data_IF_027092637512
#
_entry.id   IF_027092637512
#
_cell.length_a   1.000
_cell.length_b   1.000
_cell.length_c   1.000
_cell.angle_alpha   90.00
_cell.angle_beta   90.00
_cell.angle_gamma   90.00
#
_symmetry.space_group_name_H-M   'P 1'
#
loop_
_entity.id
_entity.type
_entity.pdbx_description
1 polymer ?
#
# COMPACT_ATOMS: atom_id res chain seq x y z
N UNK A 1 4.88 -24.64 -12.55
CA UNK A 1 4.68 -23.54 -11.65
C UNK A 1 3.66 -24.03 -10.80
N UNK A 2 4.44 -22.99 -9.56
CA UNK A 2 3.72 -23.01 -8.40
C UNK A 2 2.41 -22.31 -8.47
N UNK A 3 1.09 -22.49 -8.01
CA UNK A 3 0.21 -22.10 -7.68
C UNK A 3 0.50 -20.92 -6.75
N UNK A 4 0.34 -19.65 -6.70
CA UNK A 4 0.66 -18.29 -6.11
C UNK A 4 -0.50 -18.21 -4.88
N UNK A 5 -0.42 -17.63 -3.70
CA UNK A 5 -0.97 -17.89 -2.52
C UNK A 5 -1.62 -16.48 -3.06
N UNK A 6 -2.85 -16.55 -3.00
CA UNK A 6 -3.83 -14.76 -2.98
C UNK A 6 -4.74 -15.24 -1.42
N UNK A 7 -5.19 -14.11 -1.39
CA UNK A 7 -6.06 -14.09 0.13
C UNK A 7 -6.84 -12.57 -0.52
N UNK A 8 -8.06 -12.79 0.05
CA UNK A 8 -9.36 -12.56 -0.70
C UNK A 8 -10.29 -12.02 0.73
N UNK A 9 -10.17 -10.42 1.11
CA UNK A 9 -11.61 -10.22 2.33
C UNK A 9 -12.96 -11.26 2.31
N UNK A 10 -13.07 -10.67 3.25
CA UNK A 10 -15.14 -11.54 3.03
C UNK A 10 -15.87 -10.25 1.99
N UNK A 11 -15.60 -9.04 2.43
CA UNK A 11 -16.05 -7.97 1.75
C UNK A 11 -16.18 -8.36 0.30
N UNK A 12 -14.73 -8.57 -0.37
CA UNK A 12 -14.03 -8.76 -1.97
C UNK A 12 -14.98 -10.16 -1.71
N UNK A 13 -15.22 -11.04 -1.39
CA UNK A 13 -15.48 -12.50 -1.85
C UNK A 13 -17.16 -12.40 -1.50
N UNK A 14 -17.82 -11.56 -0.96
CA UNK A 14 -19.10 -11.50 -1.27
C UNK A 14 -19.59 -10.28 -2.60
N UNK A 15 -18.82 -9.32 -2.55
CA UNK A 15 -18.61 -8.73 -3.75
C UNK A 15 -18.80 -9.33 -5.09
N UNK A 16 -17.56 -10.29 -5.27
CA UNK A 16 -17.46 -11.13 -6.05
C UNK A 16 -18.57 -12.21 -6.75
N UNK A 17 -19.17 -12.65 -5.22
CA UNK A 17 -20.39 -13.70 -5.32
C UNK A 17 -21.55 -13.22 -6.08
N UNK A 18 -21.79 -12.06 -5.64
CA UNK A 18 -23.23 -10.87 -5.98
C UNK A 18 -22.83 -11.24 -7.65
N UNK A 19 -21.61 -10.15 -8.09
CA UNK A 19 -21.03 -10.13 -9.61
C UNK A 19 -21.35 -11.39 -10.11
N UNK A 20 -20.96 -12.51 -10.09
CA UNK A 20 -21.04 -13.58 -10.47
C UNK A 20 -22.47 -14.31 -11.04
N UNK A 21 -23.21 -13.91 -10.24
CA UNK A 21 -24.72 -14.38 -10.65
C UNK A 21 -25.33 -13.80 -11.96
N UNK A 22 -24.42 -12.76 -12.13
CA UNK A 22 -25.17 -12.37 -13.53
C UNK A 22 -24.03 -12.44 -14.22
N UNK A 23 -23.11 -13.54 -14.87
CA UNK A 23 -22.54 -13.83 -15.76
C UNK A 23 -22.69 -15.48 -16.39
N UNK A 24 -22.37 -15.73 -17.54
CA UNK A 24 -22.24 -16.66 -18.50
C UNK A 24 -22.24 -17.90 -17.43
N UNK A 25 -22.85 -19.24 -17.50
CA UNK A 25 -22.73 -20.48 -17.03
C UNK A 25 -21.08 -20.69 -17.28
N UNK A 26 -19.65 -21.07 -16.40
CA UNK A 26 -18.64 -21.83 -16.67
C UNK A 26 -17.74 -20.27 -16.61
N UNK A 27 -18.00 -19.40 -16.30
CA UNK A 27 -17.09 -17.57 -15.94
C UNK A 27 -16.55 -18.05 -14.46
N UNK A 28 -15.40 -17.49 -14.83
CA UNK A 28 -14.74 -17.50 -13.40
C UNK A 28 -14.00 -16.18 -13.56
N UNK A 29 -14.04 -15.83 -12.05
CA UNK A 29 -13.07 -14.06 -11.47
C UNK A 29 -11.78 -14.72 -12.44
N UNK A 30 -11.66 -13.50 -13.40
CA UNK A 30 -9.90 -13.46 -14.14
C UNK A 30 -9.20 -12.08 -13.30
N UNK A 31 -8.10 -12.48 -13.10
CA UNK A 31 -6.91 -11.53 -12.57
C UNK A 31 -5.80 -11.83 -13.82
N UNK A 32 -6.21 -10.46 -14.24
CA UNK A 32 -4.50 -10.07 -15.03
C UNK A 32 -3.75 -8.54 -14.18
N UNK A 33 -2.66 -8.76 -14.71
CA UNK A 33 -1.24 -8.25 -14.09
C UNK A 33 -0.32 -8.19 -14.75
N UNK A 34 -0.28 -6.83 -15.73
CA UNK A 34 0.97 -6.55 -16.40
C UNK A 34 2.11 -6.61 -15.69
N UNK A 35 3.29 -6.30 -17.17
CA UNK A 35 4.37 -6.06 -16.71
C UNK A 35 5.13 -4.81 -15.24
N UNK A 36 4.20 -3.94 -15.45
CA UNK A 36 4.48 -2.82 -14.33
C UNK A 36 3.21 -2.90 -13.51
N UNK A 37 2.58 -3.91 -13.10
CA UNK A 37 1.59 -4.48 -12.02
C UNK A 37 0.43 -3.61 -11.58
N UNK A 38 -0.11 -2.94 -13.09
CA UNK A 38 -1.33 -2.82 -13.58
C UNK A 38 -2.04 -4.30 -13.15
N UNK A 39 -3.59 -4.37 -12.63
CA UNK A 39 -4.04 -5.19 -11.96
C UNK A 39 -5.70 -5.02 -12.70
N UNK A 40 -6.17 -6.10 -13.41
CA UNK A 40 -7.40 -5.98 -14.00
C UNK A 40 -8.27 -7.38 -13.45
N UNK A 41 -9.72 -7.05 -12.79
CA UNK A 41 -10.53 -8.16 -12.41
C UNK A 41 -11.73 -8.36 -13.52
N UNK A 42 -11.82 -9.34 -14.28
CA UNK A 42 -12.80 -9.73 -14.64
C UNK A 42 -13.88 -10.77 -14.98
N UNK A 43 -14.79 -11.50 -15.46
CA UNK A 43 -14.89 -12.69 -15.69
C UNK A 43 -15.12 -12.95 -16.73
N UNK A 44 -14.48 -14.43 -16.92
CA UNK A 44 -14.61 -14.97 -18.51
C UNK A 44 -14.24 -16.51 -18.35
N UNK A 45 -14.04 -17.58 -18.93
CA UNK A 45 -13.90 -18.57 -18.76
C UNK A 45 -12.41 -19.21 -18.64
N UNK A 46 -12.39 -20.05 -17.96
CA UNK A 46 -10.98 -20.70 -18.10
C UNK A 46 -10.15 -21.41 -19.32
N UNK A 47 -8.96 -20.48 -19.25
CA UNK A 47 -8.29 -21.07 -20.75
C UNK A 47 -6.98 -22.58 -20.23
N UNK A 48 -6.94 -22.92 -21.16
CA UNK A 48 -6.10 -24.45 -20.94
C UNK A 48 -5.32 -24.19 -20.33
N UNK A 49 -4.29 -22.56 -20.58
CA UNK A 49 -2.62 -22.75 -19.44
C UNK A 49 -3.09 -21.98 -18.53
N UNK A 50 -4.56 -21.82 -18.04
CA UNK A 50 -4.43 -20.42 -16.62
C UNK A 50 -3.83 -21.62 -15.32
N UNK A 51 -2.91 -21.15 -14.66
CA UNK A 51 -3.56 -20.95 -12.86
C UNK A 51 -4.70 -20.64 -12.46
N UNK A 52 -5.34 -21.91 -11.69
CA UNK A 52 -6.42 -21.46 -11.23
C UNK A 52 -6.42 -21.85 -9.83
N UNK A 53 -6.69 -20.67 -8.77
CA UNK A 53 -6.55 -21.22 -7.20
C UNK A 53 -8.18 -21.11 -6.82
N UNK A 54 -8.32 -21.50 -6.07
CA UNK A 54 -9.59 -21.56 -5.01
C UNK A 54 -9.01 -20.51 -3.98
N UNK A 55 -10.35 -19.56 -2.97
CA UNK A 55 -10.39 -19.20 -2.25
C UNK A 55 -11.67 -18.71 -1.73
N UNK A 56 -12.02 -20.29 -0.33
CA UNK A 56 -13.54 -19.67 -0.08
C UNK A 56 -14.29 -20.02 -1.00
N UNK A 57 -14.07 -21.18 -1.95
CA UNK A 57 -15.18 -21.38 -2.79
C UNK A 57 -14.90 -20.72 -4.36
N UNK A 58 -14.45 -19.50 -4.35
CA UNK A 58 -14.00 -18.41 -5.47
C UNK A 58 -13.07 -18.89 -6.35
N UNK A 59 -13.28 -19.28 -7.89
CA UNK A 59 -12.11 -19.68 -8.61
C UNK A 59 -11.26 -18.32 -9.00
N UNK A 60 -10.71 -18.15 -9.13
CA UNK A 60 -9.71 -17.39 -9.84
C UNK A 60 -8.24 -17.87 -10.53
N UNK A 61 -9.17 -17.34 -12.04
CA UNK A 61 -8.33 -17.86 -13.18
C UNK A 61 -6.83 -16.54 -13.47
N UNK A 62 -5.71 -17.33 -13.67
CA UNK A 62 -4.78 -16.37 -14.21
C UNK A 62 -4.03 -16.99 -15.18
N UNK A 63 -3.45 -16.32 -16.33
CA UNK A 63 -2.28 -16.80 -17.05
C UNK A 63 -0.87 -17.08 -16.26
N UNK A 64 0.23 -17.84 -16.79
CA UNK A 64 1.19 -18.01 -16.19
C UNK A 64 1.88 -16.81 -15.71
N UNK A 65 1.87 -15.84 -16.54
CA UNK A 65 2.75 -14.70 -16.24
C UNK A 65 2.09 -13.40 -15.52
N UNK A 66 0.78 -14.01 -15.00
CA UNK A 66 0.05 -13.06 -13.92
C UNK A 66 0.04 -13.96 -12.65
N UNK A 67 -0.14 -15.20 -12.56
CA UNK A 67 0.40 -15.96 -11.76
C UNK A 67 1.73 -15.93 -11.03
N UNK A 68 2.77 -15.76 -11.63
CA UNK A 68 4.10 -15.39 -11.01
C UNK A 68 4.02 -14.15 -10.91
N UNK A 69 3.49 -13.45 -10.83
CA UNK A 69 3.45 -11.82 -10.22
C UNK A 69 2.07 -12.09 -9.22
N UNK A 70 1.34 -12.24 -8.77
CA UNK A 70 0.06 -12.84 -7.76
C UNK A 70 0.63 -13.12 -6.25
N UNK A 71 1.87 -13.56 -5.99
CA UNK A 71 1.90 -14.59 -5.01
C UNK A 71 2.27 -13.56 -3.68
N UNK A 72 1.11 -13.56 -2.85
CA UNK A 72 0.95 -12.81 -1.85
C UNK A 72 0.06 -11.94 -1.95
N UNK A 73 -0.62 -11.86 -3.51
CA UNK A 73 -1.73 -10.61 -3.16
C UNK A 73 -2.94 -10.78 -2.50
N UNK A 74 -3.04 -9.75 -2.06
CA UNK A 74 -4.56 -9.36 -1.17
C UNK A 74 -5.60 -8.50 -1.92
N UNK A 75 -6.66 -9.31 -1.97
CA UNK A 75 -7.62 -8.29 -2.80
C UNK A 75 -8.96 -8.15 -1.81
N UNK A 76 -8.69 -6.59 -1.23
CA UNK A 76 -10.12 -6.17 -0.40
C UNK A 76 -11.13 -5.52 -1.10
N UNK A 77 -12.05 -5.10 -1.06
CA UNK A 77 -13.45 -4.60 -1.54
C UNK A 77 -13.59 -2.98 -0.17
N UNK A 78 -13.59 -2.34 -1.01
CA UNK A 78 -13.75 -0.69 0.06
C UNK A 78 -14.97 -0.30 -0.35
N UNK A 79 -15.89 -0.21 0.58
CA UNK A 79 -16.91 0.84 0.51
C UNK A 79 -16.95 1.90 0.99
N UNK A 80 -17.33 3.51 0.52
CA UNK A 80 -16.62 4.72 1.24
C UNK A 80 -17.15 5.96 0.38
N UNK A 81 -17.52 6.69 1.32
CA UNK A 81 -18.31 8.07 0.03
C UNK A 81 -17.74 8.72 -0.70
N UNK A 82 -15.99 8.60 -0.77
CA UNK A 82 -15.30 8.65 -1.75
C UNK A 82 -14.79 7.35 -2.89
N UNK A 83 -15.15 6.42 -2.24
CA UNK A 83 -14.52 5.60 -3.24
C UNK A 83 -15.00 3.83 -3.23
N UNK A 84 -16.08 3.32 -3.92
CA UNK A 84 -16.65 1.84 -4.24
C UNK A 84 -15.67 1.21 -4.81
N UNK A 85 -15.04 0.51 -4.53
CA UNK A 85 -14.76 -0.87 -5.41
C UNK A 85 -13.56 -2.04 -4.74
N UNK A 86 -12.57 -2.47 -5.86
CA UNK A 86 -11.96 -3.55 -4.98
C UNK A 86 -10.41 -2.84 -5.39
N UNK A 87 -9.41 -3.39 -3.89
CA UNK A 87 -8.00 -2.80 -3.38
C UNK A 87 -7.73 -4.30 -3.54
N UNK A 88 -6.68 -3.91 -4.15
CA UNK A 88 -5.90 -5.09 -4.45
C UNK A 88 -4.18 -4.63 -3.99
N UNK A 89 -3.07 -5.09 -2.89
CA UNK A 89 -2.49 -4.88 -2.77
C UNK A 89 -1.30 -5.81 -2.91
N UNK A 90 -0.98 -5.74 -3.92
CA UNK A 90 0.03 -6.50 -4.70
C UNK A 90 1.84 -6.53 -3.74
N UNK A 91 2.32 -7.35 -3.30
CA UNK A 91 3.61 -7.28 -2.61
C UNK A 91 5.04 -7.71 -3.14
N UNK A 92 4.79 -8.52 -4.52
CA UNK A 92 5.55 -8.34 -5.84
C UNK A 92 5.72 -6.97 -6.69
N UNK A 93 4.90 -6.22 -6.54
CA UNK A 93 5.12 -4.88 -7.12
C UNK A 93 6.45 -3.80 -6.76
N UNK A 94 7.14 -3.98 -7.92
CA UNK A 94 8.36 -2.85 -7.38
C UNK A 94 8.10 -1.69 -6.46
N UNK A 95 7.80 -1.80 -5.25
CA UNK A 95 7.82 -0.59 -4.42
C UNK A 95 8.71 0.46 -4.68
N UNK A 96 8.14 1.98 -5.37
CA UNK A 96 9.13 2.94 -5.26
C UNK A 96 9.48 3.88 -3.90
N UNK A 97 8.82 2.86 -2.69
CA UNK A 97 9.26 3.38 -1.15
C UNK A 97 10.39 2.86 -0.85
N UNK A 98 10.83 4.25 -0.96
CA UNK A 98 12.52 3.98 -0.31
C UNK A 98 12.67 4.29 1.03
N UNK A 99 13.80 3.62 1.90
CA UNK A 99 13.74 3.64 3.17
C UNK A 99 15.13 5.43 3.32
N UNK A 100 14.74 6.04 4.12
CA UNK A 100 15.73 7.01 4.69
C UNK A 100 16.32 6.94 5.90
N UNK A 101 17.53 7.10 6.75
CA UNK A 101 17.71 7.03 7.84
C UNK A 101 17.63 8.41 8.86
N UNK A 102 17.12 8.40 10.17
CA UNK A 102 16.96 9.93 10.67
C UNK A 102 17.90 10.87 10.36
N UNK A 103 19.09 10.05 10.29
CA UNK A 103 20.15 11.42 10.25
C UNK A 103 20.30 11.67 8.66
N UNK A 104 19.89 10.79 7.82
CA UNK A 104 19.75 11.55 6.72
C UNK A 104 18.52 12.83 6.46
N UNK A 105 17.50 11.89 7.25
CA UNK A 105 16.12 13.11 7.45
C UNK A 105 16.98 14.58 7.90
N UNK A 106 17.70 14.61 8.91
CA UNK A 106 18.33 15.93 9.33
C UNK A 106 18.85 16.62 8.22
N UNK A 107 19.99 15.81 7.49
CA UNK A 107 20.80 16.47 6.74
C UNK A 107 19.74 17.01 5.38
N UNK A 108 18.82 16.36 5.39
CA UNK A 108 17.74 17.01 3.93
C UNK A 108 17.21 18.30 4.73
N UNK A 109 17.14 18.38 5.84
CA UNK A 109 16.38 19.65 6.41
C UNK A 109 17.00 20.53 6.37
N UNK A 110 18.52 20.29 6.69
CA UNK A 110 20.05 21.56 7.16
C UNK A 110 20.06 22.19 5.43
N UNK A 111 19.86 21.23 4.58
CA UNK A 111 20.46 21.17 3.32
C UNK A 111 18.95 22.49 2.80
N UNK A 112 17.73 22.40 3.29
CA UNK A 112 16.64 23.26 3.13
C UNK A 112 16.18 21.93 1.60
N UNK A 113 16.16 21.16 1.57
CA UNK A 113 15.83 20.10 0.15
C UNK A 113 14.20 20.38 1.13
N UNK A 114 13.45 20.40 -0.60
CA UNK A 114 12.09 20.49 -0.35
C UNK A 114 11.45 19.25 -0.53
N UNK A 115 10.95 18.77 0.58
CA UNK A 115 10.17 17.85 1.17
C UNK A 115 9.05 17.88 2.22
N UNK A 116 8.08 16.87 2.32
CA UNK A 116 7.58 16.99 3.68
C UNK A 116 7.45 16.19 4.56
N UNK A 117 8.10 16.54 5.82
CA UNK A 117 8.55 15.00 6.74
C UNK A 117 6.76 15.04 7.76
N UNK A 118 6.63 13.94 7.78
CA UNK A 118 5.30 13.84 7.82
C UNK A 118 5.27 12.43 8.85
N UNK A 119 4.56 13.34 9.82
CA UNK A 119 4.25 11.69 11.28
C UNK A 119 3.53 11.22 11.33
N UNK A 120 3.05 10.21 10.85
CA UNK A 120 2.16 9.26 10.59
C UNK A 120 1.46 8.14 11.90
N UNK A 121 2.34 7.99 13.01
CA UNK A 121 2.19 7.63 13.97
C UNK A 121 0.39 7.74 14.63
N UNK A 122 0.31 7.22 15.54
CA UNK A 122 -1.07 7.42 16.16
C UNK A 122 -1.33 8.78 16.89
N UNK A 123 -2.23 9.69 17.06
CA UNK A 123 -2.33 11.04 17.74
C UNK A 123 -1.76 10.28 19.06
N UNK A 124 -2.56 9.17 19.62
CA UNK A 124 -2.15 8.84 21.52
C UNK A 124 -0.54 8.79 21.33
N UNK A 125 0.15 8.38 20.49
CA UNK A 125 1.76 7.90 20.46
C UNK A 125 2.26 9.35 19.80
N UNK A 126 1.52 10.37 19.03
CA UNK A 126 2.29 11.64 19.16
C UNK A 126 2.33 11.98 20.45
N UNK A 127 1.30 12.30 21.24
CA UNK A 127 0.84 13.11 22.32
C UNK A 127 2.40 12.78 23.38
N UNK A 128 3.17 11.33 23.44
CA UNK A 128 3.82 11.73 24.46
C UNK A 128 4.97 11.63 23.89
N UNK A 129 5.77 11.96 22.48
CA UNK A 129 6.65 12.55 21.87
C UNK A 129 6.12 12.92 20.67
N UNK A 130 6.96 14.35 19.94
CA UNK A 130 7.16 14.57 18.35
C UNK A 130 8.14 15.15 18.40
N UNK A 131 8.51 14.98 17.01
CA UNK A 131 9.62 15.83 16.68
C UNK A 131 9.01 17.02 16.14
N UNK A 132 9.18 18.36 16.62
CA UNK A 132 8.59 19.35 15.80
C UNK A 132 8.94 19.31 14.50
N UNK A 133 10.11 18.87 13.75
CA UNK A 133 10.36 19.09 12.15
C UNK A 133 9.00 18.29 11.76
N UNK A 134 8.74 17.41 11.64
CA UNK A 134 7.30 16.28 11.53
C UNK A 134 6.25 17.00 11.71
N UNK A 135 5.01 17.11 10.55
CA UNK A 135 3.98 17.67 10.50
C UNK A 135 3.00 16.24 10.59
N UNK A 136 2.19 16.27 11.71
CA UNK A 136 1.38 15.19 11.54
C UNK A 136 0.37 15.07 10.97
N UNK A 137 0.11 13.60 10.40
CA UNK A 137 -1.23 13.52 9.57
C UNK A 137 -1.69 13.09 10.30
N UNK A 138 -2.84 14.15 9.67
CA UNK A 138 -4.03 14.32 10.54
C UNK A 138 -5.55 14.14 8.85
N UNK A 139 -6.62 14.03 8.93
CA UNK A 139 -7.35 14.00 7.91
C UNK A 139 -7.34 15.43 6.90
N UNK A 140 -6.76 16.16 7.59
CA UNK A 140 -6.90 17.89 6.79
C UNK A 140 -5.88 18.02 5.75
N UNK A 141 -4.58 17.33 6.56
CA UNK A 141 -3.50 17.38 5.73
C UNK A 141 -3.23 15.80 4.65
N UNK A 142 -3.70 14.76 5.55
CA UNK A 142 -3.73 14.26 4.25
C UNK A 142 -4.84 14.59 2.85
N UNK A 143 -5.93 15.43 3.26
CA UNK A 143 -6.38 15.90 1.77
C UNK A 143 -5.73 17.34 1.09
N UNK A 144 -4.81 18.15 1.63
CA UNK A 144 -3.90 18.55 1.19
C UNK A 144 -2.74 17.77 0.71
N UNK A 145 -1.97 16.71 1.26
CA UNK A 145 -1.23 15.68 0.30
C UNK A 145 -2.04 15.48 -0.71
N UNK A 146 -3.05 15.07 -0.75
CA UNK A 146 -3.62 14.40 -1.91
C UNK A 146 -4.00 15.38 -3.23
N UNK A 147 -3.61 16.34 -3.02
CA UNK A 147 -3.93 17.69 -3.99
C UNK A 147 -2.71 18.14 -4.58
N UNK A 148 -1.80 17.65 -3.67
CA UNK A 148 -0.29 18.48 -4.56
C UNK A 148 0.25 17.70 -5.36
N UNK A 149 1.05 18.28 -6.04
CA UNK A 149 1.66 17.67 -7.07
C UNK A 149 2.64 16.41 -6.88
N UNK A 150 2.95 15.33 -7.98
CA UNK A 150 2.68 13.72 -7.56
C UNK A 150 4.34 14.04 -7.58
N UNK A 151 4.95 15.25 -7.93
CA UNK A 151 6.91 15.15 -7.67
C UNK A 151 7.08 15.68 -6.58
N UNK A 152 6.04 15.93 -5.32
CA UNK A 152 6.25 16.13 -4.09
C UNK A 152 6.90 15.24 -3.11
N UNK A 153 8.44 14.93 -2.35
CA UNK A 153 8.85 14.20 -1.96
C UNK A 153 8.09 14.39 -0.40
N UNK A 154 7.85 12.72 -0.39
CA UNK A 154 7.07 13.11 1.44
C UNK A 154 8.03 11.66 2.17
N UNK A 155 8.28 12.17 3.10
CA UNK A 155 8.94 11.14 4.67
C UNK A 155 8.20 11.03 5.12
N UNK A 156 7.72 9.96 5.46
CA UNK A 156 7.00 9.35 6.45
C UNK A 156 7.66 8.75 7.73
N UNK A 157 7.37 8.87 8.57
CA UNK A 157 7.68 8.71 10.01
C UNK A 157 6.89 7.70 10.69
N UNK A 158 6.91 6.51 11.09
CA UNK A 158 5.98 5.12 11.59
C UNK A 158 7.18 5.05 12.98
N UNK A 159 6.61 4.64 13.90
CA UNK A 159 7.00 4.01 14.76
C UNK A 159 8.04 2.77 14.99
N UNK A 160 8.37 2.01 13.95
CA UNK A 160 9.29 1.08 13.64
C UNK A 160 9.48 1.44 11.89
N UNK A 161 10.36 0.72 10.80
CA UNK A 161 10.27 0.86 9.37
C UNK A 161 8.96 0.18 8.79
N UNK A 162 8.27 -0.70 9.71
CA UNK A 162 6.54 -1.22 8.86
C UNK A 162 5.40 0.10 8.89
N UNK A 163 5.57 0.53 10.12
CA UNK A 163 4.69 1.24 10.33
C UNK A 163 4.81 2.71 9.45
N UNK A 164 6.54 3.07 8.79
CA UNK A 164 6.09 4.07 8.04
C UNK A 164 6.13 3.82 6.65
N UNK A 165 6.53 2.61 6.65
CA UNK A 165 6.53 2.07 5.25
C UNK A 165 4.93 1.77 5.04
N UNK A 166 4.00 1.21 5.83
CA UNK A 166 2.72 1.05 5.37
C UNK A 166 1.82 2.47 5.40
N UNK A 167 2.26 3.41 6.03
CA UNK A 167 1.47 4.99 6.05
C UNK A 167 1.86 5.45 4.81
N UNK A 168 3.19 5.38 3.98
CA UNK A 168 3.58 5.40 2.53
C UNK A 168 3.31 4.96 1.46
N UNK A 169 2.31 3.71 1.51
CA UNK A 169 2.13 3.17 0.67
C UNK A 169 0.87 3.76 -0.26
N UNK A 170 -0.04 4.63 0.64
CA UNK A 170 -1.21 5.27 -0.08
C UNK A 170 -1.29 6.08 -0.86
N UNK A 171 0.26 6.65 -0.84
CA UNK A 171 0.76 8.23 -1.34
C UNK A 171 0.99 7.37 -2.75
N UNK A 172 2.19 5.84 -2.48
CA UNK A 172 3.05 5.56 -4.03
C UNK A 172 1.39 4.91 -5.10
N UNK A 173 0.59 4.55 -3.75
CA UNK A 173 -0.60 4.10 -5.14
C UNK A 173 -1.12 5.66 -5.65
N UNK A 174 -1.28 6.54 -5.02
CA UNK A 174 -1.99 7.87 -5.42
C UNK A 174 -1.25 8.07 -6.19
N UNK A 175 0.17 7.77 -7.03
CA UNK A 175 1.27 8.17 -7.81
C UNK A 175 2.07 8.73 -7.60
N UNK A 176 2.35 9.57 -6.16
CA UNK A 176 3.42 10.01 -5.64
C UNK A 176 4.76 9.36 -6.45
N UNK A 177 5.70 9.99 -6.59
CA UNK A 177 7.22 9.67 -7.47
C UNK A 177 8.35 8.98 -6.46
N UNK A 178 8.24 10.02 -5.26
CA UNK A 178 9.31 10.18 -4.42
C UNK A 178 8.56 10.00 -3.16
N UNK A 179 8.74 8.65 -2.41
CA UNK A 179 7.50 8.32 -0.89
C UNK A 179 8.74 7.99 -0.57
N UNK A 180 9.52 8.00 0.47
CA UNK A 180 10.11 7.33 1.76
C UNK A 180 9.52 7.41 3.60
N UNK A 181 9.58 6.21 3.71
CA UNK A 181 9.98 5.82 4.93
C UNK A 181 11.24 6.27 6.24
N UNK A 182 11.02 6.46 7.42
CA UNK A 182 12.05 6.51 7.82
C UNK A 182 12.68 5.37 8.51
N UNK A 183 13.87 4.46 8.47
CA UNK A 183 14.17 3.06 9.03
C UNK A 183 14.24 3.45 10.38
N UNK A 184 13.85 2.39 10.87
CA UNK A 184 13.78 1.97 12.42
C UNK A 184 12.71 3.17 13.13
N UNK A 185 11.72 4.49 11.95
CA UNK A 185 10.70 5.20 12.74
C UNK A 185 11.56 5.81 13.63
N UNK A 186 10.78 6.09 14.74
CA UNK A 186 11.39 7.24 15.81
C UNK A 186 11.76 6.50 16.88
N UNK A 187 11.87 4.93 17.23
CA UNK A 187 12.70 4.55 17.65
C UNK A 187 14.06 4.63 17.69
N UNK A 188 14.10 4.30 16.15
CA UNK A 188 15.61 5.00 15.40
C UNK A 188 16.26 6.30 16.02
N UNK A 189 14.81 7.43 15.76
CA UNK A 189 15.13 8.39 15.81
C UNK A 189 15.59 9.00 17.36
N UNK A 190 15.32 8.13 18.34
CA UNK A 190 15.42 8.25 19.87
C UNK A 190 16.64 7.97 19.82
N UNK A 191 17.52 6.69 19.37
CA UNK A 191 18.92 6.54 19.43
C UNK A 191 20.04 7.84 19.14
N UNK A 192 19.50 8.77 18.41
CA UNK A 192 20.27 9.75 17.43
C UNK A 192 19.69 10.86 18.20
N UNK A 193 18.52 11.45 18.86
CA UNK A 193 18.04 12.44 19.23
C UNK A 193 17.94 12.20 20.75
N UNK A 194 18.87 12.10 21.68
CA UNK A 194 18.06 11.95 23.22
C UNK A 194 16.88 12.82 23.78
N UNK A 195 16.66 13.85 23.44
CA UNK A 195 15.75 14.69 23.45
C UNK A 195 13.71 14.31 22.96
N UNK A 196 14.09 13.10 22.12
CA UNK A 196 13.10 12.59 21.97
C UNK A 196 13.21 10.94 22.43
N UNK A 197 12.35 11.10 23.76
CA UNK A 197 12.19 9.58 24.35
C UNK A 197 11.60 8.66 23.65
N UNK A 198 12.08 7.14 24.17
CA UNK A 198 11.62 5.85 23.71
C UNK A 198 10.28 6.00 24.47
N UNK A 199 9.77 5.34 23.57
CA UNK A 199 7.98 4.91 25.10
C UNK A 199 6.99 3.52 24.33
#
# INVERSE_FOLDING_TARGET
MRAPRVTVSEGALRAFREAAHQMSEGDVLRLSIDAKFHNDLFFAPVEPKDVVVVVDGLRIAMNPRTAQRADGLHIDYVEGPSATGFKLDNPNASSRIQGVRPVEVVRMLEAGESFEFIDARPAAERAKVSIVMARALDEVYAAELEAAPRERKLVLLGHHSTDGRTAARPFEQKGFKEVWYVVGGIDAWSTMDPSVPRY
#
